data_IF_817195306262
#
_entry.id   IF_817195306262
#
_cell.length_a   1.000
_cell.length_b   1.000
_cell.length_c   1.000
_cell.angle_alpha   90.00
_cell.angle_beta   90.00
_cell.angle_gamma   90.00
#
_symmetry.space_group_name_H-M   'P 1'
#
loop_
_entity.id
_entity.type
_entity.pdbx_description
1 polymer ?
#
# COMPACT_ATOMS: atom_id res chain seq x y z
N UNK A 1 -7.39 27.41 0.64
CA UNK A 1 -8.18 28.04 1.35
C UNK A 1 -7.63 29.39 1.97
N UNK A 2 -6.88 29.69 0.97
CA UNK A 2 -6.47 30.81 2.07
C UNK A 2 -6.01 32.48 1.49
N UNK A 3 -6.51 33.84 1.35
CA UNK A 3 -6.16 34.82 1.20
C UNK A 3 -7.28 35.49 -0.08
N UNK A 4 -7.73 34.11 -1.31
CA UNK A 4 -8.40 35.11 -2.31
C UNK A 4 -9.54 34.07 -2.40
N UNK A 5 -10.71 34.17 -1.87
CA UNK A 5 -11.63 33.65 -1.50
C UNK A 5 -12.69 33.39 -2.87
N UNK A 6 -12.57 34.96 -3.68
CA UNK A 6 -13.29 34.41 -4.85
C UNK A 6 -12.60 33.63 -6.29
N UNK A 7 -11.73 33.17 -5.87
CA UNK A 7 -10.85 31.92 -6.73
C UNK A 7 -11.03 31.04 -6.38
N UNK A 8 -11.50 30.24 -4.89
CA UNK A 8 -12.25 29.61 -4.04
C UNK A 8 -13.28 28.78 -4.64
N UNK A 9 -13.85 30.02 -4.95
CA UNK A 9 -15.46 29.60 -5.19
C UNK A 9 -15.50 29.09 -6.91
N UNK A 10 -14.84 29.33 -7.10
CA UNK A 10 -14.66 28.58 -9.09
C UNK A 10 -14.18 27.45 -8.47
N UNK A 11 -13.35 26.95 -8.20
CA UNK A 11 -12.85 25.48 -7.81
C UNK A 11 -14.51 25.07 -7.62
N UNK A 12 -14.32 25.55 -6.10
CA UNK A 12 -16.03 24.70 -5.72
C UNK A 12 -17.29 24.94 -6.74
N UNK A 13 -17.22 25.74 -7.77
CA UNK A 13 -18.66 25.60 -8.40
C UNK A 13 -18.05 24.36 -9.76
N UNK A 14 -16.78 23.83 -9.94
CA UNK A 14 -16.79 22.62 -10.50
C UNK A 14 -18.01 21.62 -9.96
N UNK A 15 -18.50 21.19 -11.33
CA UNK A 15 -19.25 19.85 -11.00
C UNK A 15 -18.78 18.49 -10.38
N UNK A 16 -18.89 17.74 -10.12
CA UNK A 16 -18.97 16.42 -9.28
C UNK A 16 -18.08 15.76 -9.90
N UNK A 17 -19.15 15.83 -11.54
CA UNK A 17 -18.79 14.66 -12.31
C UNK A 17 -17.59 15.19 -12.64
N UNK A 18 -16.97 16.11 -13.02
CA UNK A 18 -15.56 17.01 -13.80
C UNK A 18 -14.62 16.81 -12.36
N UNK A 19 -14.82 16.63 -11.70
CA UNK A 19 -14.14 16.58 -10.02
C UNK A 19 -13.77 15.14 -9.78
N UNK A 20 -13.92 14.21 -10.35
CA UNK A 20 -14.18 12.72 -10.35
C UNK A 20 -13.56 12.36 -11.31
N UNK A 21 -13.98 12.49 -12.57
CA UNK A 21 -12.90 12.48 -13.81
C UNK A 21 -11.50 13.01 -14.00
N UNK A 22 -10.87 13.85 -13.05
CA UNK A 22 -10.32 14.56 -13.07
C UNK A 22 -9.37 13.21 -12.01
N UNK A 23 -9.92 12.92 -10.61
CA UNK A 23 -9.41 11.47 -9.30
C UNK A 23 -9.35 10.82 -9.80
N UNK A 24 -10.12 10.21 -10.81
CA UNK A 24 -9.82 8.88 -11.27
C UNK A 24 -8.90 9.08 -12.40
N UNK A 25 -8.79 9.60 -13.17
CA UNK A 25 -7.68 9.62 -14.09
C UNK A 25 -6.01 9.74 -13.22
N UNK A 26 -6.23 10.05 -12.50
CA UNK A 26 -5.13 10.90 -11.15
C UNK A 26 -4.68 9.39 -10.50
N UNK A 27 -6.03 8.98 -10.11
CA UNK A 27 -5.45 7.40 -9.74
C UNK A 27 -4.90 6.18 -10.55
N UNK A 28 -5.56 6.12 -11.59
CA UNK A 28 -5.15 5.59 -12.77
C UNK A 28 -3.73 5.69 -13.12
N UNK A 29 -3.00 6.83 -13.18
CA UNK A 29 -1.91 7.08 -13.34
C UNK A 29 -0.81 6.53 -11.77
N UNK A 30 -1.46 6.79 -10.81
CA UNK A 30 -1.07 5.98 -9.68
C UNK A 30 -0.20 4.62 -10.36
N UNK A 31 -1.45 4.24 -10.08
CA UNK A 31 -1.68 2.61 -10.59
C UNK A 31 -0.96 1.93 -11.96
N UNK A 32 -0.89 2.92 -12.88
CA UNK A 32 0.13 2.56 -14.00
C UNK A 32 1.32 2.66 -13.62
N UNK A 33 1.83 3.67 -13.22
CA UNK A 33 3.30 4.06 -12.18
C UNK A 33 3.58 2.42 -11.62
N UNK A 34 2.78 2.29 -10.61
CA UNK A 34 3.25 0.67 -9.98
C UNK A 34 3.02 -0.39 -10.82
N UNK A 35 2.29 -0.25 -11.69
CA UNK A 35 3.11 -1.65 -12.81
C UNK A 35 4.27 -1.12 -13.24
N UNK A 36 4.69 0.28 -13.37
CA UNK A 36 5.87 0.09 -14.34
C UNK A 36 7.20 -0.14 -13.35
N UNK A 37 6.85 0.05 -11.53
CA UNK A 37 7.45 -0.05 -10.93
C UNK A 37 8.08 -1.74 -10.88
N UNK A 38 6.72 -2.59 -11.09
CA UNK A 38 6.91 -3.56 -10.97
C UNK A 38 7.77 -4.50 -12.27
N UNK A 39 7.47 -3.64 -13.21
CA UNK A 39 8.02 -4.23 -14.43
C UNK A 39 9.68 -4.32 -14.52
N UNK A 40 10.21 -3.47 -13.47
CA UNK A 40 11.46 -3.67 -13.02
C UNK A 40 12.56 -4.78 -12.19
N UNK A 41 11.08 -5.95 -12.19
CA UNK A 41 11.69 -7.32 -11.86
C UNK A 41 11.90 -8.44 -12.21
N UNK A 42 12.59 -9.22 -12.49
CA UNK A 42 12.72 -10.30 -13.32
C UNK A 42 11.52 -11.05 -13.82
N UNK A 43 10.82 -11.52 -12.68
CA UNK A 43 9.55 -11.94 -12.46
C UNK A 43 9.70 -13.54 -12.43
N UNK A 44 10.88 -13.63 -11.80
CA UNK A 44 11.22 -15.23 -11.00
C UNK A 44 9.95 -15.85 -10.67
N UNK A 45 10.26 -17.11 -10.41
CA UNK A 45 9.43 -17.90 -9.65
C UNK A 45 8.93 -17.24 -8.41
N UNK A 46 10.28 -17.02 -7.53
CA UNK A 46 9.88 -16.56 -6.05
C UNK A 46 9.22 -15.22 -6.13
N UNK A 47 9.78 -14.35 -7.03
CA UNK A 47 8.92 -12.94 -7.33
C UNK A 47 7.94 -12.99 -7.22
N UNK A 48 7.03 -13.93 -8.54
CA UNK A 48 5.76 -13.77 -8.92
C UNK A 48 4.61 -14.21 -7.83
N UNK A 49 5.12 -15.30 -6.84
CA UNK A 49 5.08 -15.99 -5.45
C UNK A 49 4.61 -14.36 -4.39
N UNK A 50 5.62 -14.19 -4.26
CA UNK A 50 5.69 -12.75 -3.67
C UNK A 50 4.86 -11.60 -3.71
N UNK A 51 4.68 -11.51 -4.58
CA UNK A 51 3.93 -10.70 -5.30
C UNK A 51 2.18 -10.71 -5.73
N UNK A 52 2.06 -12.00 -5.72
CA UNK A 52 0.44 -12.61 -5.84
C UNK A 52 0.32 -13.21 -4.18
N UNK A 53 1.24 -13.50 -3.22
CA UNK A 53 0.62 -13.59 -1.81
C UNK A 53 -0.05 -12.43 -0.97
N UNK A 54 1.07 -11.23 -1.48
CA UNK A 54 0.78 -9.75 -0.59
C UNK A 54 -0.35 -9.26 -1.05
N UNK A 55 -0.18 -9.50 -2.41
CA UNK A 55 -1.57 -8.76 -3.30
C UNK A 55 -3.03 -9.35 -3.04
N UNK A 56 -2.91 -10.58 -2.84
CA UNK A 56 -4.28 -11.76 -2.52
C UNK A 56 -4.20 -11.03 -0.91
N UNK A 57 -3.31 -11.05 -0.29
CA UNK A 57 -3.64 -10.66 1.43
C UNK A 57 -4.06 -9.03 1.23
N UNK A 58 -3.34 -8.31 1.19
CA UNK A 58 -3.83 -6.75 1.01
C UNK A 58 -5.12 -6.47 -0.03
N UNK A 59 -5.70 -6.78 -0.92
CA UNK A 59 -6.82 -7.33 -1.12
C UNK A 59 -7.59 -8.01 -0.16
N UNK A 60 -8.07 -8.69 0.31
CA UNK A 60 -8.60 -9.14 1.02
C UNK A 60 -8.91 -7.97 2.31
N UNK A 61 -8.11 -7.72 2.94
CA UNK A 61 -8.18 -6.64 3.86
C UNK A 61 -9.13 -5.63 3.48
N UNK A 62 -9.46 -5.48 2.33
CA UNK A 62 -10.32 -4.34 1.83
C UNK A 62 -11.64 -4.68 1.46
N UNK A 63 -11.76 -6.00 1.46
CA UNK A 63 -12.98 -6.33 1.01
C UNK A 63 -14.04 -6.32 2.20
N UNK A 64 -13.28 -6.65 3.49
CA UNK A 64 -14.10 -7.13 4.97
C UNK A 64 -13.56 -6.51 5.53
N UNK A 65 -14.54 -4.71 5.87
CA UNK A 65 -13.89 -4.06 6.88
C UNK A 65 -14.20 -4.90 8.54
N UNK A 66 -13.36 -4.27 9.75
CA UNK A 66 -13.37 -5.19 10.77
C UNK A 66 -12.75 -6.56 10.88
N UNK A 67 -12.13 -6.93 10.03
CA UNK A 67 -11.40 -8.45 10.17
C UNK A 67 -10.09 -8.67 11.21
N UNK A 68 -10.14 -7.38 11.38
CA UNK A 68 -8.47 -7.05 12.49
C UNK A 68 -9.26 -7.08 13.87
N UNK A 69 -10.67 -6.67 14.12
CA UNK A 69 -11.00 -5.97 15.35
C UNK A 69 -10.89 -6.77 16.32
N UNK A 70 -11.23 -8.15 16.11
CA UNK A 70 -11.15 -8.90 17.09
C UNK A 70 -9.86 -9.30 17.85
N UNK A 71 -9.08 -8.47 17.49
CA UNK A 71 -7.13 -9.01 18.25
C UNK A 71 -7.09 -7.54 18.84
N UNK A 72 -7.34 -6.84 18.23
CA UNK A 72 -7.35 -5.39 19.68
C UNK A 72 -8.50 -4.79 20.50
N UNK A 73 -9.75 -6.00 20.44
CA UNK A 73 -10.62 -5.69 21.37
C UNK A 73 -10.14 -5.73 23.15
N UNK A 74 -9.16 -6.65 23.12
CA UNK A 74 -8.71 -6.91 24.29
C UNK A 74 -7.46 -5.70 25.46
N UNK A 75 -7.70 -4.98 24.42
CA UNK A 75 -6.53 -3.92 24.45
C UNK A 75 -7.73 -2.52 25.28
N UNK A 76 -8.35 -2.47 25.50
CA UNK A 76 -9.43 -1.53 25.83
C UNK A 76 -8.77 -0.98 26.73
N UNK A 77 -7.82 -0.10 27.07
CA UNK A 77 -7.17 0.60 28.12
C UNK A 77 -8.36 1.76 28.78
N UNK A 78 -8.12 1.86 29.98
CA UNK A 78 -8.99 2.48 30.77
C UNK A 78 -8.60 4.51 30.25
N UNK A 79 -7.23 5.07 29.27
CA UNK A 79 -7.03 6.22 29.19
C UNK A 79 -6.97 6.53 27.76
N UNK A 80 -7.64 7.56 28.05
CA UNK A 80 -7.73 8.35 26.65
C UNK A 80 -6.50 8.15 25.47
N UNK A 81 -5.29 8.01 25.90
CA UNK A 81 -3.96 8.22 25.06
C UNK A 81 -3.56 6.95 24.84
N UNK A 82 -4.18 5.54 25.43
CA UNK A 82 -3.61 3.86 25.00
C UNK A 82 -5.26 3.95 24.09
N UNK A 83 -6.33 4.35 23.83
CA UNK A 83 -7.54 4.21 22.87
C UNK A 83 -7.05 5.03 21.68
N UNK A 84 -6.43 5.67 21.56
CA UNK A 84 -6.07 6.44 20.65
C UNK A 84 -5.23 6.25 19.67
N UNK A 85 -4.28 5.48 20.52
CA UNK A 85 -3.26 4.58 19.82
C UNK A 85 -3.68 3.43 19.04
N UNK A 86 -4.85 2.52 20.04
CA UNK A 86 -5.65 1.58 19.37
C UNK A 86 -5.77 1.46 18.15
N UNK A 87 -7.26 2.72 18.42
CA UNK A 87 -7.64 3.62 17.04
C UNK A 87 -7.32 3.55 15.78
N UNK A 88 -5.68 4.45 16.29
CA UNK A 88 -4.28 4.49 15.20
C UNK A 88 -4.04 3.76 14.58
N UNK A 89 -3.65 2.21 15.27
CA UNK A 89 -3.67 0.85 14.67
C UNK A 89 -4.44 0.26 13.86
N UNK A 90 -5.17 0.09 14.38
CA UNK A 90 -6.66 -0.62 13.63
C UNK A 90 -6.80 0.55 11.98
N UNK A 91 -6.90 2.42 12.05
CA UNK A 91 -6.65 2.21 11.10
C UNK A 91 -5.43 1.45 10.10
N UNK A 92 -4.11 1.48 10.50
CA UNK A 92 -3.42 1.46 9.79
C UNK A 92 -3.22 -0.34 9.24
N UNK A 93 -3.71 -1.14 10.42
CA UNK A 93 -4.25 -2.68 10.02
C UNK A 93 -5.20 -3.00 8.75
N UNK A 94 -6.56 -2.50 8.78
CA UNK A 94 -7.25 -1.72 8.04
C UNK A 94 -7.26 -1.58 6.50
N UNK A 95 -6.25 -0.65 6.76
CA UNK A 95 -5.42 -0.26 5.25
C UNK A 95 -4.91 -1.51 4.45
N UNK A 96 -5.33 -1.93 3.16
CA UNK A 96 -5.16 -2.76 2.32
C UNK A 96 -3.58 -2.87 1.73
N UNK A 97 -3.06 -1.62 1.38
CA UNK A 97 -1.58 -1.22 1.13
C UNK A 97 -0.56 -1.58 2.51
N UNK A 98 -1.09 -1.45 3.23
CA UNK A 98 0.26 -1.23 5.09
C UNK A 98 0.04 -2.86 5.03
N UNK A 99 -1.12 -4.03 4.89
CA UNK A 99 -0.93 -5.36 4.76
C UNK A 99 -0.03 -5.74 3.69
N UNK A 100 -0.47 -5.75 2.04
CA UNK A 100 0.43 -5.73 1.24
C UNK A 100 1.78 -5.89 1.50
N UNK A 101 2.19 -4.53 2.11
CA UNK A 101 3.66 -4.36 2.29
C UNK A 101 4.48 -5.13 3.31
N UNK A 102 3.84 -5.36 4.06
CA UNK A 102 3.87 -6.01 5.50
C UNK A 102 4.21 -7.49 5.06
N UNK A 103 3.29 -8.29 4.53
CA UNK A 103 3.47 -9.58 3.87
C UNK A 103 4.65 -9.35 2.66
N UNK A 104 4.38 -8.91 1.80
CA UNK A 104 5.62 -8.50 0.56
C UNK A 104 7.10 -8.60 1.86
N UNK A 105 7.16 -7.83 2.12
CA UNK A 105 8.59 -7.76 3.31
C UNK A 105 8.98 -8.91 4.04
N UNK A 106 7.68 -9.65 4.67
CA UNK A 106 8.32 -10.52 5.44
C UNK A 106 8.59 -12.30 4.52
N UNK A 107 7.74 -12.30 2.84
CA UNK A 107 8.01 -13.58 2.46
C UNK A 107 9.23 -12.97 1.55
N UNK A 108 10.19 -11.19 1.22
CA UNK A 108 10.83 -11.39 1.00
C UNK A 108 12.38 -12.27 1.26
N UNK A 109 12.06 -11.68 2.86
CA UNK A 109 13.25 -12.03 4.00
C UNK A 109 13.13 -13.76 4.18
N UNK A 110 11.96 -14.15 4.04
CA UNK A 110 11.90 -15.93 4.64
C UNK A 110 12.39 -16.32 3.49
N UNK A 111 12.05 -16.25 1.99
CA UNK A 111 11.93 -16.58 1.14
C UNK A 111 13.38 -16.58 0.28
N UNK A 112 14.37 -17.44 0.03
CA UNK A 112 15.46 -18.00 -0.56
C UNK A 112 15.65 -16.72 -1.60
N UNK A 113 16.88 -16.29 -1.81
CA UNK A 113 16.82 -15.78 -3.14
C UNK A 113 17.34 -17.11 -3.94
N UNK A 114 17.01 -16.86 -5.06
CA UNK A 114 17.59 -17.74 -6.68
C UNK A 114 18.74 -17.28 -6.75
N UNK A 115 19.69 -18.38 -7.48
CA UNK A 115 20.70 -18.43 -7.84
C UNK A 115 21.21 -17.24 -8.61
N UNK A 116 20.07 -17.12 -9.50
CA UNK A 116 20.27 -15.77 -10.80
C UNK A 116 20.19 -14.39 -10.07
N UNK A 117 19.65 -14.63 -8.98
CA UNK A 117 19.47 -12.67 -8.01
C UNK A 117 21.09 -13.23 -7.30
N UNK A 118 21.20 -13.76 -7.00
CA UNK A 118 22.99 -13.81 -6.24
C UNK A 118 24.01 -13.67 -7.23
N UNK A 119 23.99 -14.28 -8.70
CA UNK A 119 25.21 -13.76 -9.93
C UNK A 119 24.65 -12.42 -10.31
N UNK A 120 23.50 -11.83 -10.01
CA UNK A 120 23.41 -10.29 -10.17
C UNK A 120 24.14 -9.42 -9.48
N UNK A 121 23.80 -9.64 -8.03
CA UNK A 121 24.04 -8.90 -7.08
C UNK A 121 25.80 -9.21 -7.08
N UNK A 122 26.39 -10.33 -7.02
CA UNK A 122 27.67 -10.79 -7.50
C UNK A 122 28.46 -9.40 -8.64
N UNK A 123 28.04 -9.47 -9.44
CA UNK A 123 28.14 -8.86 -10.76
C UNK A 123 28.00 -7.37 -10.90
N UNK A 124 26.98 -6.89 -9.99
CA UNK A 124 27.16 -5.71 -9.93
C UNK A 124 27.95 -4.86 -8.86
N UNK A 125 28.06 -5.89 -7.85
CA UNK A 125 29.35 -5.51 -6.96
C UNK A 125 31.00 -5.15 -7.54
N UNK A 126 31.09 -6.13 -8.79
CA UNK A 126 32.35 -6.02 -9.02
C UNK A 126 32.61 -5.55 -10.21
N UNK A 127 32.15 -4.12 -10.99
CA UNK A 127 32.84 -3.84 -12.19
C UNK A 127 34.11 -4.69 -12.90
N UNK A 128 33.89 -5.22 -13.40
CA UNK A 128 35.41 -5.50 -14.67
C UNK A 128 35.87 -4.92 -14.95
#
# INVERSE_FOLDING_TARGET
MGVFSKLASVFLAIPESVLGGMTTFLFANVLVSDIRILSYLKWTRRDRFVAAASMTLGMGTTIKDDWFSYALTNLKGTNTAVNGLIISAEMVVNSGFTIAAIVAIILNLVMPKEIEDLEKELNDHHPA
#
